data_IF_764953164854
#
_entry.id   IF_764953164854
#
_cell.length_a   1.000
_cell.length_b   1.000
_cell.length_c   1.000
_cell.angle_alpha   90.00
_cell.angle_beta   90.00
_cell.angle_gamma   90.00
#
_symmetry.space_group_name_H-M   'P 1'
#
loop_
_entity.id
_entity.type
_entity.pdbx_description
1 polymer ?
#
# COMPACT_ATOMS: atom_id res chain seq x y z
N UNK A 1 -2.52 -8.43 -4.20
CA UNK A 1 -1.38 -7.87 -3.83
C UNK A 1 -1.62 -8.50 -2.73
N UNK A 2 -0.84 -8.77 -1.01
CA UNK A 2 -1.53 -9.37 0.30
C UNK A 2 -0.77 -7.81 0.83
N UNK A 3 -1.77 -7.14 1.45
CA UNK A 3 -1.19 -6.40 2.52
C UNK A 3 -1.64 -7.36 4.36
N UNK A 4 -0.31 -7.54 5.22
CA UNK A 4 -0.70 -7.73 6.29
C UNK A 4 0.44 -6.53 7.36
N UNK A 5 -0.47 -5.95 8.49
CA UNK A 5 0.19 -5.39 10.07
C UNK A 5 0.42 -5.80 10.73
N UNK A 6 1.01 -5.01 11.60
CA UNK A 6 1.49 -5.93 12.81
C UNK A 6 0.87 -4.50 13.61
N UNK A 7 1.75 -4.22 14.97
CA UNK A 7 1.56 -3.00 15.72
C UNK A 7 1.97 -1.83 15.50
N UNK A 8 3.43 -2.47 15.09
CA UNK A 8 4.08 -0.95 14.43
C UNK A 8 4.06 -0.61 13.21
N UNK A 9 4.25 -1.81 12.21
CA UNK A 9 4.42 -1.87 10.61
C UNK A 9 3.68 -2.61 9.53
N UNK A 10 3.85 -2.73 8.65
CA UNK A 10 2.65 -3.26 7.46
C UNK A 10 4.29 -4.06 6.75
N UNK A 11 3.51 -4.98 6.68
CA UNK A 11 4.27 -5.85 5.24
C UNK A 11 3.58 -5.82 3.74
N UNK A 12 3.73 -5.36 2.68
CA UNK A 12 3.40 -5.65 1.08
C UNK A 12 4.39 -6.48 0.88
N UNK A 13 2.99 -7.70 0.34
CA UNK A 13 3.73 -8.87 -0.47
C UNK A 13 3.45 -8.63 -1.97
N UNK A 14 3.65 -8.62 -2.54
CA UNK A 14 3.45 -8.47 -3.89
C UNK A 14 3.70 -10.53 -4.47
N UNK A 15 3.63 -10.31 -6.05
CA UNK A 15 4.09 -11.75 -6.58
C UNK A 15 5.71 -11.87 -6.61
N UNK A 16 6.42 -10.87 -6.84
CA UNK A 16 7.53 -10.59 -7.20
C UNK A 16 8.75 -10.20 -6.17
N UNK A 17 8.01 -9.68 -5.06
CA UNK A 17 8.25 -8.46 -3.99
C UNK A 17 7.58 -8.82 -3.02
N UNK A 18 8.61 -8.14 -1.68
CA UNK A 18 8.65 -7.74 -0.55
C UNK A 18 8.86 -6.78 0.47
N UNK A 19 7.91 -6.20 0.82
CA UNK A 19 8.32 -4.71 1.57
C UNK A 19 7.76 -4.68 3.07
N UNK A 20 8.60 -4.33 3.91
CA UNK A 20 7.84 -4.12 5.55
C UNK A 20 8.26 -2.62 5.55
N UNK A 21 7.27 -1.71 6.05
CA UNK A 21 7.05 -0.17 6.24
C UNK A 21 6.68 -0.36 7.58
N UNK A 22 6.62 0.98 8.28
CA UNK A 22 6.33 1.82 8.88
C UNK A 22 4.88 2.02 8.87
N UNK A 23 4.02 1.60 10.10
CA UNK A 23 2.45 2.03 10.15
C UNK A 23 2.23 3.57 9.77
N UNK A 24 3.13 4.20 10.70
CA UNK A 24 3.38 5.95 10.55
C UNK A 24 3.12 6.46 8.99
N UNK A 25 3.71 5.53 8.29
CA UNK A 25 4.29 5.69 7.09
C UNK A 25 3.38 4.99 6.02
N UNK A 26 2.10 4.83 6.35
CA UNK A 26 1.31 3.93 5.25
C UNK A 26 0.27 5.09 4.76
N UNK A 27 -0.11 6.61 5.79
CA UNK A 27 -0.46 7.55 4.53
C UNK A 27 0.67 7.98 3.51
N UNK A 28 1.60 8.03 3.94
CA UNK A 28 2.37 8.43 2.84
C UNK A 28 2.51 8.05 1.82
N UNK A 29 2.91 6.46 1.79
CA UNK A 29 3.08 5.35 0.76
C UNK A 29 1.68 5.32 0.47
N UNK A 30 0.43 5.31 0.57
CA UNK A 30 -1.09 5.80 0.32
C UNK A 30 -0.79 6.71 -0.84
N UNK A 31 -0.51 7.95 -0.33
CA UNK A 31 -0.50 9.55 -1.41
C UNK A 31 0.71 8.95 -2.70
N UNK A 32 1.46 8.48 -1.82
CA UNK A 32 2.81 8.19 -2.87
C UNK A 32 1.93 7.39 -4.11
N UNK A 33 1.71 5.77 -3.98
CA UNK A 33 1.28 4.94 -4.98
C UNK A 33 -0.26 6.20 -5.83
N UNK A 34 -0.88 6.80 -5.52
CA UNK A 34 -1.49 7.69 -5.82
C UNK A 34 -1.54 8.63 -6.68
N UNK A 35 -0.16 8.97 -6.35
CA UNK A 35 0.35 9.97 -7.30
C UNK A 35 1.23 9.20 -8.57
N UNK A 36 1.81 7.90 -8.22
CA UNK A 36 2.30 6.88 -9.19
C UNK A 36 1.11 6.53 -10.11
N UNK A 37 0.25 6.36 -9.15
CA UNK A 37 -0.87 5.45 -10.49
C UNK A 37 -1.68 6.89 -11.09
N UNK A 38 -1.90 8.01 -10.88
CA UNK A 38 -2.07 9.24 -11.72
C UNK A 38 -1.28 9.53 -12.80
N UNK A 39 0.22 9.63 -12.43
CA UNK A 39 1.47 9.94 -13.43
C UNK A 39 1.45 8.44 -14.92
N UNK A 40 1.69 6.89 -14.19
CA UNK A 40 1.59 6.13 -14.83
C UNK A 40 0.15 5.57 -15.17
N UNK A 41 -0.37 6.08 -15.64
CA UNK A 41 -1.52 5.63 -16.04
C UNK A 41 -1.54 4.26 -17.28
N UNK A 42 -0.65 4.20 -17.58
CA UNK A 42 -0.53 2.58 -18.32
C UNK A 42 -0.19 0.95 -17.33
N UNK A 43 0.38 1.47 -16.13
CA UNK A 43 0.52 0.54 -15.62
C UNK A 43 -0.35 0.66 -14.25
N UNK A 44 -1.64 1.47 -14.59
CA UNK A 44 -2.52 1.30 -13.00
C UNK A 44 -3.04 0.16 -12.66
N UNK A 45 -3.30 -0.74 -13.15
CA UNK A 45 -3.46 -2.06 -12.38
C UNK A 45 -2.48 -2.73 -11.25
N UNK A 46 -0.84 -2.11 -11.84
CA UNK A 46 -0.25 -2.79 -11.17
C UNK A 46 -0.07 -1.95 -9.81
N UNK A 47 -0.64 -0.97 -9.60
CA UNK A 47 -0.66 0.21 -8.39
C UNK A 47 -1.77 -0.11 -7.73
N UNK A 48 -2.92 -0.09 -8.38
CA UNK A 48 -4.26 -0.15 -7.93
C UNK A 48 -4.53 -1.07 -6.89
N UNK A 49 -3.93 -2.60 -7.38
CA UNK A 49 -3.96 -3.65 -6.36
C UNK A 49 -3.16 -2.88 -4.84
N UNK A 50 -2.18 -2.41 -4.93
CA UNK A 50 -0.92 -2.01 -3.80
C UNK A 50 -2.15 -1.24 -3.18
N UNK A 51 -2.78 -0.36 -3.58
CA UNK A 51 -3.81 1.03 -3.00
C UNK A 51 -4.67 0.39 -2.17
N UNK A 52 -5.52 -0.49 -2.68
CA UNK A 52 -6.62 -1.36 -2.64
C UNK A 52 -5.99 -1.87 -1.12
N UNK A 53 -5.04 -2.55 -1.07
CA UNK A 53 -4.53 -3.01 0.03
C UNK A 53 -3.90 -2.45 1.30
N UNK A 54 -3.26 -0.89 0.71
CA UNK A 54 -3.24 -0.41 1.69
C UNK A 54 -4.26 0.66 2.36
N UNK A 55 -5.32 1.15 1.55
CA UNK A 55 -6.53 1.57 2.12
C UNK A 55 -7.51 0.20 3.00
N UNK A 56 -7.59 -0.86 2.45
CA UNK A 56 -8.21 -1.68 3.53
C UNK A 56 -7.20 -1.65 4.59
N UNK A 57 -5.72 -1.67 5.05
CA UNK A 57 -4.86 -1.58 5.64
C UNK A 57 -5.23 -0.42 7.01
N UNK A 58 -5.25 0.87 6.22
CA UNK A 58 -5.69 1.64 6.59
C UNK A 58 -7.00 2.22 7.51
N UNK A 59 -7.99 1.23 6.47
CA UNK A 59 -9.27 1.01 7.25
C UNK A 59 -9.43 0.34 8.41
N UNK A 60 -8.31 -0.75 8.69
CA UNK A 60 -8.63 -1.47 9.51
C UNK A 60 -7.85 -1.51 11.16
N UNK A 61 -6.64 -0.54 10.51
CA UNK A 61 -5.60 0.34 11.80
C UNK A 61 -6.43 1.49 11.98
N UNK A 62 -6.83 2.19 11.36
CA UNK A 62 -8.10 3.42 11.75
C UNK A 62 -8.68 3.15 12.38
N UNK A 63 -9.50 4.10 13.87
CA UNK A 63 -10.19 4.18 14.83
C UNK A 63 -11.69 3.76 14.75
#
# INVERSE_FOLDING_TARGET
MKATHDDKTFTLTGRYWSGTFPIEELPKQLAFYRGQRAKFSKAKGVYDATIEALEKLEKEIGP
#
